data_IF_054963280759
#
_entry.id   IF_054963280759
#
_cell.length_a   1.000
_cell.length_b   1.000
_cell.length_c   1.000
_cell.angle_alpha   90.00
_cell.angle_beta   90.00
_cell.angle_gamma   90.00
#
_symmetry.space_group_name_H-M   'P 1'
#
loop_
_entity.id
_entity.type
_entity.pdbx_description
1 polymer ?
#
# COMPACT_ATOMS: atom_id res chain seq x y z
N UNK A 1 20.98 -11.99 -28.49
CA UNK A 1 20.65 -10.57 -27.88
C UNK A 1 21.94 -9.98 -27.59
N UNK A 2 22.23 -8.47 -27.93
CA UNK A 2 23.36 -7.99 -27.14
C UNK A 2 23.49 -8.10 -25.91
N UNK A 3 24.23 -9.02 -25.76
CA UNK A 3 24.74 -9.02 -23.78
C UNK A 3 24.16 -7.75 -23.19
N UNK A 4 22.82 -7.52 -22.59
CA UNK A 4 22.67 -6.55 -21.47
C UNK A 4 23.26 -7.20 -20.62
N UNK A 5 24.50 -6.55 -19.98
CA UNK A 5 25.18 -6.81 -18.79
C UNK A 5 23.83 -6.58 -18.01
N UNK A 6 23.87 -7.60 -16.52
CA UNK A 6 23.16 -7.33 -15.33
C UNK A 6 23.21 -6.10 -14.83
N UNK A 7 22.49 -5.40 -14.60
CA UNK A 7 22.80 -4.02 -13.69
C UNK A 7 23.55 -4.47 -12.56
N UNK A 8 24.30 -3.41 -11.97
CA UNK A 8 25.33 -3.30 -10.49
C UNK A 8 24.36 -2.78 -9.70
N UNK A 9 24.32 -3.04 -8.56
CA UNK A 9 23.54 -2.89 -7.59
C UNK A 9 23.35 -1.11 -7.49
N UNK A 10 24.25 -0.56 -7.51
CA UNK A 10 24.35 1.47 -7.70
C UNK A 10 23.63 1.38 -8.84
N UNK A 11 23.66 0.72 -10.02
CA UNK A 11 23.03 0.93 -10.88
C UNK A 11 21.16 0.68 -10.87
N UNK A 12 20.74 -0.40 -10.29
CA UNK A 12 19.39 -0.62 -10.02
C UNK A 12 19.44 0.72 -8.98
N UNK A 13 20.20 0.86 -7.78
CA UNK A 13 19.39 1.61 -6.64
C UNK A 13 19.42 3.01 -7.32
N UNK A 14 19.91 3.53 -8.55
CA UNK A 14 19.46 4.90 -9.10
C UNK A 14 18.57 4.70 -9.55
N UNK A 15 17.88 3.64 -10.14
CA UNK A 15 16.42 3.33 -11.02
C UNK A 15 15.57 3.15 -9.64
N UNK A 16 15.72 2.83 -8.62
CA UNK A 16 14.65 2.42 -7.93
C UNK A 16 14.61 4.00 -6.88
N UNK A 17 15.91 4.71 -6.86
CA UNK A 17 15.60 5.85 -6.26
C UNK A 17 14.35 7.40 -7.50
N UNK A 18 14.86 6.74 -8.72
CA UNK A 18 14.15 7.84 -9.93
C UNK A 18 12.49 7.03 -9.65
N UNK A 19 12.19 5.61 -9.51
CA UNK A 19 11.13 4.88 -9.24
C UNK A 19 10.25 5.78 -7.74
N UNK A 20 11.23 6.01 -6.48
CA UNK A 20 10.94 6.38 -5.54
C UNK A 20 10.42 7.93 -5.65
N UNK A 21 11.13 8.73 -6.29
CA UNK A 21 11.16 10.43 -6.49
C UNK A 21 9.74 10.70 -7.40
N UNK A 22 9.47 9.72 -8.51
CA UNK A 22 8.56 9.76 -9.59
C UNK A 22 7.46 9.34 -8.84
N UNK A 23 6.83 8.24 -8.08
CA UNK A 23 6.26 7.88 -7.68
C UNK A 23 5.08 8.08 -7.04
N UNK A 24 3.97 9.56 -7.98
CA UNK A 24 2.76 9.91 -7.92
C UNK A 24 1.43 9.38 -8.68
N UNK A 25 0.24 9.61 -8.10
CA UNK A 25 -0.67 9.51 -8.89
C UNK A 25 -1.63 8.43 -8.30
N UNK A 26 -1.43 7.35 -6.98
CA UNK A 26 -1.66 6.74 -6.21
C UNK A 26 -0.93 5.39 -6.61
N UNK A 27 -1.95 4.04 -6.36
CA UNK A 27 -1.37 2.41 -6.36
C UNK A 27 -1.53 2.01 -8.21
N UNK A 28 -2.34 2.71 -8.78
CA UNK A 28 -1.92 2.30 -10.13
C UNK A 28 -1.05 2.84 -11.24
N UNK A 29 -1.21 4.93 -10.53
CA UNK A 29 -0.03 5.52 -11.45
C UNK A 29 1.39 4.60 -10.97
N UNK A 30 1.59 4.69 -10.05
CA UNK A 30 3.34 3.81 -9.34
C UNK A 30 3.35 2.28 -10.06
N UNK A 31 2.32 1.62 -9.97
CA UNK A 31 2.42 0.30 -10.70
C UNK A 31 2.88 0.42 -12.13
N UNK A 32 1.90 1.46 -13.03
CA UNK A 32 2.22 1.66 -14.47
C UNK A 32 3.86 2.67 -14.59
N UNK A 33 3.87 3.23 -13.93
CA UNK A 33 5.57 4.05 -13.81
C UNK A 33 6.81 3.12 -13.40
N UNK A 34 6.38 2.13 -11.88
CA UNK A 34 6.97 0.77 -12.34
C UNK A 34 7.18 -0.52 -13.75
N UNK A 35 5.94 -0.32 -14.09
CA UNK A 35 5.72 -1.66 -15.60
C UNK A 35 6.58 -0.31 -16.69
N UNK A 36 6.00 0.61 -17.19
CA UNK A 36 7.13 1.72 -17.47
C UNK A 36 8.27 1.94 -17.62
N UNK A 37 9.17 1.84 -16.80
CA UNK A 37 10.46 1.46 -16.19
C UNK A 37 11.44 0.52 -16.23
N UNK A 38 10.37 -0.73 -15.49
CA UNK A 38 11.01 -2.00 -15.24
C UNK A 38 11.33 -2.98 -16.49
N UNK A 39 9.93 -3.03 -17.22
CA UNK A 39 9.46 -3.38 -18.37
C UNK A 39 9.83 -3.25 -19.76
N UNK A 40 9.07 -1.65 -19.80
CA UNK A 40 9.51 -1.39 -21.08
C UNK A 40 10.39 -0.33 -21.56
N UNK A 41 11.25 0.32 -20.27
CA UNK A 41 12.44 1.39 -20.51
C UNK A 41 13.66 0.20 -20.31
N UNK A 42 13.67 -0.40 -19.28
CA UNK A 42 14.73 -1.29 -18.79
C UNK A 42 15.28 -2.14 -19.46
N UNK A 43 13.90 -3.13 -19.35
CA UNK A 43 13.53 -4.77 -19.64
C UNK A 43 14.29 -5.36 -18.97
N UNK A 44 13.96 -5.06 -17.37
CA UNK A 44 14.74 -6.06 -16.75
C UNK A 44 13.70 -7.38 -16.37
N UNK A 45 12.39 -7.43 -16.72
CA UNK A 45 11.57 -8.59 -16.59
C UNK A 45 10.55 -8.37 -17.85
N UNK A 46 10.26 -9.31 -17.91
CA UNK A 46 8.81 -9.33 -19.07
C UNK A 46 7.63 -9.17 -18.47
N UNK A 47 6.32 -8.77 -19.47
CA UNK A 47 4.90 -8.24 -19.20
C UNK A 47 4.38 -9.90 -18.14
N UNK A 48 4.64 -11.05 -18.56
CA UNK A 48 4.22 -12.03 -17.35
C UNK A 48 4.53 -12.18 -16.10
N UNK A 49 5.81 -11.93 -16.20
CA UNK A 49 6.64 -11.89 -14.97
C UNK A 49 6.21 -11.05 -13.82
N UNK A 50 6.16 -9.65 -14.59
CA UNK A 50 5.21 -8.53 -14.11
C UNK A 50 4.25 -9.02 -13.71
N UNK A 51 3.02 -8.98 -14.17
CA UNK A 51 1.72 -9.71 -14.03
C UNK A 51 1.59 -10.72 -12.77
N UNK A 52 2.49 -11.69 -13.15
CA UNK A 52 2.66 -12.85 -12.42
C UNK A 52 3.38 -12.34 -10.52
N UNK A 53 4.30 -11.17 -10.28
CA UNK A 53 4.50 -10.61 -9.49
C UNK A 53 3.29 -9.93 -8.85
N UNK A 54 2.71 -9.04 -9.29
CA UNK A 54 1.56 -8.53 -8.85
C UNK A 54 0.78 -8.52 -8.45
N UNK A 55 0.33 -9.79 -9.39
CA UNK A 55 -1.19 -10.82 -8.96
C UNK A 55 -0.49 -11.41 -7.50
N UNK A 56 0.72 -11.58 -7.33
CA UNK A 56 1.14 -11.95 -5.59
C UNK A 56 0.99 -11.20 -5.00
N UNK A 57 1.40 -9.83 -4.96
CA UNK A 57 1.52 -8.83 -4.40
C UNK A 57 0.00 -8.44 -3.61
N UNK A 58 -1.16 -8.39 -4.74
CA UNK A 58 -2.53 -8.03 -4.45
C UNK A 58 -2.97 -9.37 -3.33
N UNK A 59 -2.11 -10.18 -3.05
CA UNK A 59 -2.90 -11.08 -2.22
C UNK A 59 -2.34 -11.35 -0.71
N UNK A 60 -1.40 -10.31 -0.62
CA UNK A 60 -0.67 -10.15 0.67
C UNK A 60 -1.00 -8.88 1.08
N UNK A 61 -1.23 -8.67 2.32
CA UNK A 61 -1.83 -7.48 2.66
C UNK A 61 -0.53 -6.40 2.56
N UNK A 62 -1.18 -5.36 2.66
CA UNK A 62 -0.71 -3.99 2.52
C UNK A 62 0.10 -3.64 0.88
N UNK A 63 0.72 -2.40 1.43
CA UNK A 63 0.21 -1.51 -0.33
C UNK A 63 1.08 -1.99 -1.44
N UNK A 64 0.28 -2.27 -2.35
CA UNK A 64 0.61 -3.32 -3.44
C UNK A 64 1.63 -2.67 -4.17
N UNK A 65 2.29 -1.90 -4.68
CA UNK A 65 2.70 -0.85 -5.13
C UNK A 65 4.68 -0.83 -4.60
N UNK A 66 4.51 -0.48 -3.07
CA UNK A 66 5.63 -1.04 -2.42
C UNK A 66 6.11 -2.39 -2.34
N UNK A 67 4.95 -3.35 -1.96
CA UNK A 67 5.64 -4.80 -2.21
C UNK A 67 6.18 -5.08 -3.47
N UNK A 68 5.81 -4.54 -4.87
CA UNK A 68 6.44 -4.98 -6.12
C UNK A 68 7.31 -4.56 -5.57
N UNK A 69 8.03 -3.36 -5.60
CA UNK A 69 8.99 -2.84 -5.53
C UNK A 69 10.06 -3.88 -4.79
N UNK A 70 9.46 -4.24 -3.87
CA UNK A 70 10.34 -5.24 -3.02
C UNK A 70 10.42 -6.51 -3.47
N UNK A 71 9.71 -6.61 -4.34
CA UNK A 71 10.10 -8.22 -4.88
C UNK A 71 10.79 -8.12 -6.36
N UNK A 72 10.28 -7.21 -6.86
CA UNK A 72 11.32 -7.21 -8.36
C UNK A 72 12.92 -6.49 -7.06
N UNK A 73 12.73 -6.06 -6.19
CA UNK A 73 14.21 -5.71 -6.41
C UNK A 73 15.08 -6.51 -5.87
N UNK A 74 14.17 -7.62 -4.72
CA UNK A 74 14.40 -9.11 -4.22
C UNK A 74 14.93 -9.59 -5.19
N UNK A 75 14.11 -10.00 -6.72
CA UNK A 75 14.20 -10.89 -7.95
C UNK A 75 15.51 -10.25 -8.48
N UNK A 76 15.96 -9.02 -8.57
CA UNK A 76 17.10 -8.72 -8.92
C UNK A 76 18.58 -8.68 -8.27
N UNK A 77 18.40 -8.38 -6.89
CA UNK A 77 19.58 -8.46 -6.28
C UNK A 77 19.09 -8.86 -4.75
N UNK A 78 18.67 -9.87 -4.63
CA UNK A 78 18.33 -10.89 -3.54
C UNK A 78 17.88 -10.09 -2.53
N UNK A 79 18.53 -9.92 -1.23
CA UNK A 79 18.03 -9.49 -0.10
C UNK A 79 17.96 -8.00 0.19
N UNK A 80 19.65 -7.62 -0.17
CA UNK A 80 19.74 -6.10 -0.73
C UNK A 80 18.93 -5.44 -1.27
N UNK A 81 18.76 -6.06 -2.64
CA UNK A 81 17.97 -5.37 -3.33
C UNK A 81 16.80 -5.19 -3.04
N UNK A 82 15.85 -6.02 -2.42
CA UNK A 82 14.50 -5.69 -1.89
C UNK A 82 14.01 -4.93 -0.85
N UNK A 83 15.52 -4.65 0.08
CA UNK A 83 15.55 -4.00 0.93
C UNK A 83 15.54 -2.11 0.05
N UNK A 84 16.98 -2.47 -0.16
CA UNK A 84 16.99 -0.82 -1.01
C UNK A 84 15.95 -0.52 -2.25
N UNK A 85 15.27 -1.44 -2.68
CA UNK A 85 14.03 -0.76 -3.72
C UNK A 85 12.96 -0.78 -2.36
N UNK A 86 12.65 -1.27 -1.42
CA UNK A 86 11.27 -0.50 -0.72
C UNK A 86 12.14 0.39 -0.35
N UNK A 87 12.97 0.70 0.49
CA UNK A 87 13.51 1.95 1.23
C UNK A 87 13.70 3.49 0.41
N UNK A 88 14.38 2.99 -0.85
CA UNK A 88 14.14 3.97 -1.88
C UNK A 88 12.49 4.42 -2.43
N UNK A 89 12.00 3.49 -2.65
CA UNK A 89 10.47 3.70 -2.71
C UNK A 89 9.47 4.37 -1.59
N UNK A 90 9.60 4.63 -0.34
CA UNK A 90 9.34 5.22 0.95
C UNK A 90 10.09 6.23 1.23
N UNK A 91 11.04 6.41 1.07
CA UNK A 91 11.69 7.24 2.00
C UNK A 91 11.76 8.52 1.35
N UNK A 92 11.40 9.43 0.17
CA UNK A 92 11.82 10.69 -0.54
C UNK A 92 9.87 10.55 -0.01
N UNK A 93 8.57 10.48 -0.35
CA UNK A 93 7.64 10.25 0.50
C UNK A 93 7.66 10.44 1.80
N UNK A 94 8.17 9.86 2.63
CA UNK A 94 8.73 9.89 4.15
C UNK A 94 9.03 11.43 4.58
N UNK A 95 9.95 11.83 3.95
CA UNK A 95 10.63 13.08 4.34
C UNK A 95 9.47 13.80 3.97
N UNK A 96 8.95 13.98 2.58
CA UNK A 96 8.35 15.31 2.13
C UNK A 96 7.03 14.81 2.97
N UNK A 97 6.01 14.13 3.58
CA UNK A 97 5.24 14.06 4.59
C UNK A 97 5.42 14.60 5.72
N UNK A 98 7.06 14.39 6.25
CA UNK A 98 7.55 14.73 7.80
C UNK A 98 7.43 16.41 7.78
N UNK A 99 7.90 16.64 6.64
CA UNK A 99 8.35 18.20 6.38
C UNK A 99 7.03 18.79 7.09
N UNK A 100 5.90 18.00 5.92
CA UNK A 100 4.52 19.17 5.41
C UNK A 100 3.87 18.61 6.86
N UNK A 101 4.22 17.30 7.66
CA UNK A 101 3.31 17.11 9.06
C UNK A 101 3.61 18.87 10.04
N UNK A 102 5.22 18.63 9.88
CA UNK A 102 5.52 19.99 10.88
C UNK A 102 5.47 21.22 10.14
N UNK A 103 5.15 21.63 9.08
CA UNK A 103 4.96 23.01 8.68
C UNK A 103 2.87 22.86 8.86
N UNK A 104 2.18 21.70 8.86
CA UNK A 104 1.01 21.46 9.24
C UNK A 104 0.85 21.96 10.94
N UNK A 105 2.00 21.50 11.68
CA UNK A 105 1.49 21.77 13.29
C UNK A 105 2.36 23.20 13.68
N UNK A 106 2.96 23.64 12.99
CA UNK A 106 3.77 25.01 13.38
C UNK A 106 2.74 25.99 13.00
N UNK A 107 2.18 26.15 11.40
CA UNK A 107 1.71 27.35 10.87
C UNK A 107 0.46 27.05 10.31
N UNK A 108 -0.42 25.77 10.52
CA UNK A 108 -1.62 25.26 10.35
C UNK A 108 -3.09 26.48 10.77
N UNK A 109 -2.95 26.79 11.29
CA UNK A 109 -3.69 28.07 12.10
C UNK A 109 -3.50 29.25 10.87
N UNK A 110 -2.87 29.73 9.98
CA UNK A 110 -2.23 30.81 9.56
C UNK A 110 -3.54 30.58 8.61
N UNK A 111 -3.94 31.84 8.00
CA UNK A 111 -5.41 32.12 6.92
C UNK A 111 -4.76 32.09 6.14
N UNK A 112 -3.65 32.32 5.49
CA UNK A 112 -3.29 31.53 4.10
C UNK A 112 -2.99 30.01 3.65
N UNK A 113 -2.24 29.31 4.41
CA UNK A 113 -2.30 28.08 5.03
C UNK A 113 -3.43 27.67 5.03
N UNK A 114 -4.64 27.71 6.05
CA UNK A 114 -6.45 27.12 5.91
C UNK A 114 -6.89 27.72 4.88
N UNK A 115 -6.53 28.81 3.91
CA UNK A 115 -7.11 28.47 2.62
C UNK A 115 -6.48 27.56 1.59
N UNK A 116 -5.11 27.24 1.70
CA UNK A 116 -4.49 26.33 0.91
C UNK A 116 -4.79 24.65 1.06
N UNK A 117 -5.44 24.52 2.67
CA UNK A 117 -5.73 23.20 2.85
C UNK A 117 -7.51 22.95 3.03
N UNK A 118 -8.01 23.88 2.41
CA UNK A 118 -9.35 24.55 2.31
C UNK A 118 -9.15 23.84 0.36
N UNK A 119 -8.40 24.29 -0.44
CA UNK A 119 -8.37 24.03 -1.77
C UNK A 119 -8.28 22.28 -1.71
N UNK A 120 -7.17 21.72 -0.64
CA UNK A 120 -6.37 20.26 -0.84
C UNK A 120 -7.52 19.84 -0.39
N UNK A 121 -8.43 19.96 0.62
CA UNK A 121 -9.75 19.11 0.94
C UNK A 121 -10.37 19.30 0.12
N UNK A 122 -10.75 20.19 -0.99
CA UNK A 122 -11.83 20.14 -2.36
C UNK A 122 -10.97 19.16 -3.47
N UNK A 123 -9.76 19.11 -3.66
CA UNK A 123 -9.26 18.10 -4.20
C UNK A 123 -9.25 16.16 -3.73
N UNK A 124 -8.79 16.31 -2.33
CA UNK A 124 -9.33 15.52 -1.55
C UNK A 124 -10.04 14.28 -2.32
N UNK A 125 -11.47 15.00 -1.94
CA UNK A 125 -12.86 14.86 -2.27
C UNK A 125 -12.77 14.12 -3.35
N UNK A 126 -12.43 14.83 -4.55
CA UNK A 126 -12.21 15.04 -5.82
C UNK A 126 -11.55 13.19 -6.00
N UNK A 127 -10.45 13.23 -5.54
CA UNK A 127 -9.73 11.95 -5.74
C UNK A 127 -10.03 11.08 -4.99
N UNK A 128 -11.16 11.07 -3.54
CA UNK A 128 -11.46 10.36 -3.19
C UNK A 128 -12.93 9.41 -3.67
N UNK A 129 -13.82 10.54 -4.70
CA UNK A 129 -14.43 9.98 -5.35
C UNK A 129 -14.46 9.16 -6.73
N UNK A 130 -13.08 9.74 -7.65
CA UNK A 130 -12.46 9.14 -8.30
C UNK A 130 -12.01 7.53 -7.96
N UNK A 131 -11.67 7.71 -6.87
CA UNK A 131 -11.04 6.22 -6.34
C UNK A 131 -12.03 5.17 -5.85
N UNK A 132 -13.11 5.46 -5.26
CA UNK A 132 -14.39 4.83 -5.19
C UNK A 132 -15.14 4.66 -6.51
N UNK A 133 -15.04 5.49 -7.40
CA UNK A 133 -15.65 5.14 -8.88
C UNK A 133 -14.72 4.21 -9.52
N UNK A 134 -13.53 4.42 -9.00
CA UNK A 134 -12.66 3.66 -10.07
C UNK A 134 -12.48 1.81 -9.31
N UNK A 135 -12.57 2.17 -8.44
CA UNK A 135 -12.47 0.50 -7.58
C UNK A 135 -13.90 0.26 -7.68
N UNK A 136 -15.10 0.54 -7.26
CA UNK A 136 -15.98 0.46 -7.34
C UNK A 136 -16.57 -0.03 -9.19
N UNK A 137 -16.63 -0.09 -9.96
CA UNK A 137 -16.70 -0.34 -11.27
C UNK A 137 -15.31 -1.72 -11.50
N UNK A 138 -14.39 -1.83 -10.90
CA UNK A 138 -13.53 -2.69 -10.83
C UNK A 138 -14.21 -4.02 -10.27
N UNK A 139 -14.50 -4.13 -9.01
CA UNK A 139 -15.33 -4.84 -7.86
C UNK A 139 -16.33 -4.96 -7.79
N UNK A 140 -17.34 -4.26 -8.46
CA UNK A 140 -18.94 -4.31 -8.18
C UNK A 140 -19.80 -4.43 -9.38
N UNK A 141 -19.42 -5.99 -9.74
CA UNK A 141 -19.33 -6.42 -11.17
C UNK A 141 -20.95 -6.95 -10.99
N UNK A 142 -22.10 -7.20 -10.45
CA UNK A 142 -23.14 -7.06 -10.28
C UNK A 142 -23.93 -6.77 -9.13
N UNK A 143 -25.09 -6.90 -8.88
CA UNK A 143 -25.94 -6.11 -8.29
C UNK A 143 -25.94 -7.21 -6.45
N UNK A 144 -25.00 -8.59 -6.40
CA UNK A 144 -25.40 -8.99 -5.27
C UNK A 144 -24.29 -8.45 -4.95
N UNK A 145 -22.86 -8.33 -5.85
CA UNK A 145 -21.86 -7.33 -5.22
C UNK A 145 -22.19 -6.09 -4.92
N UNK A 146 -23.05 -5.08 -5.49
CA UNK A 146 -23.75 -3.83 -5.03
C UNK A 146 -24.49 -3.87 -3.78
N UNK A 147 -24.93 -5.10 -3.52
CA UNK A 147 -25.65 -5.69 -2.30
C UNK A 147 -25.00 -5.42 -1.22
N UNK A 148 -23.93 -6.15 -1.00
CA UNK A 148 -22.70 -6.64 0.04
C UNK A 148 -22.47 -5.18 0.31
N UNK A 149 -22.32 -4.17 -0.64
CA UNK A 149 -21.52 -3.27 -0.42
C UNK A 149 -22.57 -2.38 0.31
N UNK A 150 -23.54 -1.97 0.12
CA UNK A 150 -24.45 -1.29 0.59
C UNK A 150 -25.04 -1.79 2.12
N UNK A 151 -24.86 -3.23 2.06
CA UNK A 151 -25.03 -3.63 3.76
C UNK A 151 -23.73 -3.66 4.34
N UNK A 152 -22.70 -3.51 4.09
CA UNK A 152 -21.27 -3.12 4.51
C UNK A 152 -21.01 -1.92 4.88
N UNK A 153 -21.63 -1.14 4.18
CA UNK A 153 -21.39 0.53 4.26
C UNK A 153 -22.42 1.19 5.63
N UNK A 154 -23.73 0.08 5.25
CA UNK A 154 -25.17 0.21 6.92
C UNK A 154 -24.55 -0.33 7.90
N UNK A 155 -23.76 -1.63 7.68
CA UNK A 155 -23.37 -2.59 9.10
C UNK A 155 -22.22 -1.00 9.73
N UNK A 156 -20.96 -0.44 8.54
CA UNK A 156 -20.14 0.36 9.45
C UNK A 156 -21.26 1.98 9.66
N UNK A 157 -21.44 2.24 9.13
CA UNK A 157 -21.77 3.81 9.51
C UNK A 157 -23.39 3.97 10.19
N UNK A 158 -24.28 2.99 10.36
CA UNK A 158 -25.16 3.08 11.13
C UNK A 158 -25.64 2.21 12.42
N UNK A 159 -24.42 0.77 12.54
CA UNK A 159 -24.30 0.25 13.58
C UNK A 159 -22.88 0.15 13.93
N UNK A 160 -21.92 0.72 12.98
CA UNK A 160 -20.65 0.97 14.41
C UNK A 160 -20.00 -0.55 14.05
N UNK A 161 -20.97 -1.56 13.32
CA UNK A 161 -19.75 -2.70 12.94
C UNK A 161 -18.12 -2.84 12.54
N UNK A 162 -17.58 -3.52 13.49
CA UNK A 162 -16.18 -3.42 13.21
C UNK A 162 -15.70 -3.84 11.61
N UNK A 163 -14.62 -2.79 11.21
CA UNK A 163 -13.69 -3.21 9.73
C UNK A 163 -13.65 -4.87 9.64
N UNK A 164 -13.27 -5.44 10.45
CA UNK A 164 -12.69 -6.54 10.47
C UNK A 164 -13.39 -7.56 10.33
N UNK A 165 -14.45 -7.34 11.14
CA UNK A 165 -15.96 -8.39 10.90
C UNK A 165 -16.68 -8.44 9.71
N UNK A 166 -16.29 -6.88 9.01
CA UNK A 166 -17.28 -6.65 7.68
C UNK A 166 -16.65 -7.54 6.62
N UNK A 167 -15.62 -7.41 6.83
CA UNK A 167 -14.49 -8.08 5.79
C UNK A 167 -14.40 -9.53 5.79
N UNK A 168 -14.70 -9.92 6.71
CA UNK A 168 -14.63 -11.93 6.94
C UNK A 168 -16.22 -12.27 6.93
N UNK A 169 -17.03 -11.46 7.32
CA UNK A 169 -18.19 -11.44 6.69
C UNK A 169 -18.47 -11.54 5.28
N UNK A 170 -18.15 -10.47 4.50
CA UNK A 170 -17.93 -10.22 2.68
C UNK A 170 -17.07 -11.73 2.53
N UNK A 171 -16.04 -12.19 2.93
CA UNK A 171 -15.22 -13.06 2.50
C UNK A 171 -16.08 -14.29 2.45
N UNK A 172 -16.62 -14.71 3.60
CA UNK A 172 -17.23 -15.77 4.03
C UNK A 172 -18.81 -15.98 3.07
N UNK A 173 -19.51 -14.55 2.84
CA UNK A 173 -20.61 -15.05 1.84
C UNK A 173 -19.93 -14.95 0.10
N UNK A 174 -18.70 -14.66 0.04
CA UNK A 174 -18.36 -14.68 -1.13
C UNK A 174 -17.82 -16.59 -1.33
N UNK A 175 -17.23 -16.70 -0.05
CA UNK A 175 -16.94 -18.68 -0.45
C UNK A 175 -18.28 -19.26 -0.41
N UNK A 176 -19.41 -19.58 0.64
CA UNK A 176 -20.32 -19.57 0.53
C UNK A 176 -21.24 -19.68 -0.82
N UNK A 177 -20.91 -18.46 -1.77
CA UNK A 177 -21.48 -18.38 -2.73
C UNK A 177 -20.73 -19.28 -4.02
N UNK A 178 -19.90 -19.18 -3.92
CA UNK A 178 -18.99 -19.74 -4.67
C UNK A 178 -19.27 -21.00 -4.59
N UNK A 179 -18.45 -22.12 -3.28
CA UNK A 179 -19.16 -23.58 -2.93
C UNK A 179 -20.81 -23.60 -3.68
N UNK A 180 -21.88 -22.65 -3.31
CA UNK A 180 -23.10 -23.00 -3.48
C UNK A 180 -22.97 -22.91 -5.31
N UNK A 181 -22.30 -22.74 -5.98
CA UNK A 181 -22.54 -22.49 -7.34
C UNK A 181 -22.56 -21.23 -8.02
N UNK A 182 -23.51 -20.36 -7.35
CA UNK A 182 -23.98 -19.34 -7.53
C UNK A 182 -22.84 -18.23 -8.86
N UNK A 183 -23.73 -18.06 -9.59
CA UNK A 183 -22.87 -17.16 -11.27
C UNK A 183 -22.39 -16.16 -10.55
N UNK A 184 -23.06 -15.21 -9.76
CA UNK A 184 -22.67 -14.04 -9.07
C UNK A 184 -21.14 -14.19 -8.38
N UNK A 185 -20.93 -14.85 -7.74
CA UNK A 185 -19.60 -15.32 -7.10
C UNK A 185 -18.50 -15.89 -8.10
N UNK A 186 -18.74 -15.89 -9.44
CA UNK A 186 -17.29 -16.78 -10.33
C UNK A 186 -16.39 -15.65 -10.79
N UNK A 187 -15.33 -15.74 -10.05
CA UNK A 187 -14.54 -14.80 -10.46
C UNK A 187 -13.94 -14.95 -12.08
N UNK A 188 -14.24 -13.12 -12.25
CA UNK A 188 -13.97 -12.31 -13.74
C UNK A 188 -13.56 -11.67 -13.85
N UNK A 189 -12.12 -11.08 -13.15
CA UNK A 189 -12.05 -9.80 -13.11
C UNK A 189 -10.42 -9.66 -13.04
N UNK A 190 -9.54 -10.36 -13.56
CA UNK A 190 -8.28 -10.04 -14.66
C UNK A 190 -7.75 -8.26 -14.65
N UNK A 191 -7.07 -8.12 -14.02
CA UNK A 191 -6.81 -6.67 -14.32
C UNK A 191 -6.68 -6.38 -15.98
N UNK A 192 -7.39 -5.88 -16.63
CA UNK A 192 -7.13 -5.49 -18.04
C UNK A 192 -6.08 -5.45 -18.47
N UNK A 193 -5.84 -6.05 -19.77
CA UNK A 193 -4.59 -5.93 -20.55
C UNK A 193 -3.90 -4.68 -20.74
N UNK A 194 -2.51 -4.30 -20.06
CA UNK A 194 -1.96 -3.54 -20.71
C UNK A 194 -1.57 -2.83 -22.47
N UNK A 195 -2.02 -2.26 -22.92
CA UNK A 195 -2.14 -2.13 -24.28
C UNK A 195 -0.72 -2.16 -24.58
N UNK A 196 -0.07 -2.96 -25.51
CA UNK A 196 1.38 -2.74 -26.54
C UNK A 196 1.01 -4.63 -26.97
N UNK A 197 2.13 -4.85 -27.94
CA UNK A 197 2.72 -5.98 -28.30
C UNK A 197 3.55 -6.65 -26.81
N UNK A 198 3.02 -7.42 -26.06
CA UNK A 198 3.99 -7.31 -24.76
C UNK A 198 5.58 -7.84 -24.95
N UNK A 199 6.44 -7.15 -23.58
CA UNK A 199 7.24 -7.77 -23.35
C UNK A 199 8.04 -8.73 -23.38
N UNK A 200 8.44 -10.08 -23.95
CA UNK A 200 8.28 -11.31 -23.65
C UNK A 200 9.32 -11.57 -23.05
N UNK A 201 9.08 -12.44 -21.92
CA UNK A 201 10.06 -12.67 -21.35
C UNK A 201 10.99 -13.33 -21.10
N UNK A 202 11.18 -13.78 -22.54
CA UNK A 202 12.15 -14.41 -23.48
C UNK A 202 13.13 -13.16 -23.68
N UNK A 203 12.86 -12.39 -24.05
CA UNK A 203 13.84 -11.34 -24.49
C UNK A 203 14.10 -10.19 -23.33
N UNK A 204 13.66 -10.33 -22.07
CA UNK A 204 13.85 -9.75 -20.62
C UNK A 204 15.62 -9.87 -20.24
N UNK A 205 16.24 -9.28 -19.29
CA UNK A 205 17.44 -10.16 -18.20
C UNK A 205 17.06 -11.21 -17.79
N UNK A 206 16.02 -11.35 -17.01
CA UNK A 206 15.44 -12.55 -15.95
C UNK A 206 15.59 -13.34 -17.15
N UNK A 207 15.04 -13.66 -18.88
CA UNK A 207 14.48 -14.24 -19.65
C UNK A 207 13.11 -14.84 -18.88
N UNK A 208 12.87 -16.27 -19.45
CA UNK A 208 12.07 -17.43 -19.00
C UNK A 208 12.30 -18.16 -17.91
N UNK A 209 13.37 -17.79 -17.33
CA UNK A 209 14.04 -19.20 -16.54
C UNK A 209 13.55 -18.15 -14.79
N UNK A 210 13.38 -19.35 -14.05
CA UNK A 210 13.61 -18.86 -12.64
C UNK A 210 14.76 -18.92 -11.92
N UNK A 211 14.90 -17.71 -11.20
CA UNK A 211 16.73 -17.43 -10.89
C UNK A 211 16.87 -18.08 -9.54
N UNK A 212 17.86 -19.02 -10.00
CA UNK A 212 18.44 -19.90 -8.93
C UNK A 212 17.86 -19.77 -6.90
N UNK A 213 17.68 -18.33 -7.06
CA UNK A 213 17.73 -18.08 -5.69
C UNK A 213 16.51 -18.06 -4.88
N UNK A 214 15.77 -18.56 -6.11
CA UNK A 214 14.34 -17.96 -5.61
C UNK A 214 13.61 -19.39 -5.36
N UNK A 215 14.47 -20.75 -5.51
CA UNK A 215 14.23 -21.76 -5.15
C UNK A 215 14.74 -21.98 -3.39
N UNK A 216 13.87 -21.64 -2.63
CA UNK A 216 14.26 -21.58 -1.09
C UNK A 216 13.51 -22.98 -0.30
N UNK A 217 14.61 -23.11 0.29
CA UNK A 217 13.72 -23.86 1.19
C UNK A 217 13.53 -23.85 2.35
N UNK A 218 12.41 -25.03 2.99
CA UNK A 218 11.63 -24.47 4.55
C UNK A 218 12.32 -23.83 5.73
N UNK A 219 13.68 -24.36 5.79
CA UNK A 219 14.27 -23.78 6.50
C UNK A 219 14.88 -22.45 6.21
N UNK A 220 15.42 -22.41 5.01
CA UNK A 220 15.72 -20.78 4.66
C UNK A 220 14.26 -19.76 5.12
N UNK A 221 13.46 -19.82 4.81
CA UNK A 221 12.15 -19.82 4.69
C UNK A 221 11.82 -19.43 6.33
N UNK A 222 11.72 -20.05 7.04
CA UNK A 222 11.40 -19.91 8.65
C UNK A 222 12.57 -19.05 9.17
N UNK A 223 14.03 -19.01 8.76
CA UNK A 223 15.17 -18.29 9.54
C UNK A 223 14.17 -16.99 8.74
N UNK A 224 14.12 -16.91 8.09
CA UNK A 224 14.00 -15.08 7.10
C UNK A 224 12.62 -14.97 7.95
N UNK A 225 11.76 -15.43 8.21
CA UNK A 225 10.62 -15.31 8.48
C UNK A 225 10.59 -14.46 10.08
N UNK A 226 11.16 -15.74 10.83
CA UNK A 226 11.80 -15.35 12.34
C UNK A 226 12.52 -14.01 12.53
N UNK A 227 13.33 -13.95 11.98
CA UNK A 227 14.32 -12.39 11.35
C UNK A 227 13.17 -10.96 11.36
N UNK A 228 12.23 -11.31 10.53
CA UNK A 228 11.61 -10.05 10.08
C UNK A 228 10.61 -10.23 11.02
N UNK A 229 10.25 -11.03 11.62
CA UNK A 229 8.97 -10.66 12.76
C UNK A 229 9.84 -10.45 14.44
N UNK A 230 10.76 -10.88 14.12
CA UNK A 230 11.61 -9.84 15.29
C UNK A 230 12.21 -8.34 15.01
N UNK A 231 12.64 -8.28 14.24
CA UNK A 231 12.67 -7.03 13.44
C UNK A 231 11.26 -6.08 13.86
N UNK A 232 10.16 -6.74 13.69
CA UNK A 232 8.81 -5.86 13.70
C UNK A 232 8.33 -5.76 15.15
N UNK A 233 7.97 -7.08 15.41
CA UNK A 233 7.70 -7.55 16.68
C UNK A 233 8.64 -7.12 18.25
N UNK A 234 9.30 -7.24 17.99
CA UNK A 234 10.79 -6.95 18.68
C UNK A 234 10.20 -5.38 19.76
N UNK A 235 10.80 -4.25 18.56
CA UNK A 235 10.38 -2.84 18.88
C UNK A 235 8.74 -2.61 19.70
N UNK A 236 7.78 -3.11 18.81
CA UNK A 236 6.43 -2.70 19.37
C UNK A 236 6.44 -3.78 20.82
N UNK A 237 6.94 -4.64 20.99
CA UNK A 237 6.95 -5.16 22.45
C UNK A 237 7.85 -4.79 23.43
N UNK A 238 8.90 -4.16 22.94
CA UNK A 238 9.61 -2.74 23.73
C UNK A 238 8.71 -1.76 23.86
N UNK A 239 7.98 -1.28 23.32
CA UNK A 239 7.40 0.13 23.71
C UNK A 239 6.49 -0.04 24.71
N UNK A 240 5.54 -1.76 24.85
CA UNK A 240 4.34 -1.70 25.37
C UNK A 240 5.16 -2.13 26.75
N UNK A 241 6.05 -2.66 26.75
CA UNK A 241 6.88 -3.10 28.29
C UNK A 241 7.64 -1.97 28.73
N UNK A 242 8.30 -0.84 28.09
CA UNK A 242 8.91 0.30 28.64
C UNK A 242 7.94 1.36 29.01
N UNK A 243 7.45 1.85 28.13
CA UNK A 243 6.44 2.81 28.09
C UNK A 243 5.10 2.85 28.71
N UNK A 244 4.40 1.15 28.52
CA UNK A 244 3.21 1.18 28.94
C UNK A 244 1.82 1.09 28.31
N UNK A 245 1.11 -0.11 28.30
CA UNK A 245 -0.18 0.19 27.15
C UNK A 245 -0.70 1.71 26.78
N UNK A 246 -1.03 2.55 27.47
CA UNK A 246 -1.47 3.67 27.61
C UNK A 246 -0.47 4.73 26.92
N UNK A 247 0.60 4.62 26.49
CA UNK A 247 1.54 5.50 26.32
C UNK A 247 1.19 5.50 24.62
N UNK A 248 1.39 6.56 23.89
CA UNK A 248 0.79 6.71 22.51
C UNK A 248 1.75 5.96 21.47
N UNK A 249 3.07 5.94 22.09
CA UNK A 249 3.98 5.36 21.28
C UNK A 249 3.46 3.90 20.80
N UNK A 250 2.63 3.49 21.75
CA UNK A 250 3.26 1.98 22.15
C UNK A 250 1.54 1.84 21.65
N UNK A 251 0.57 2.65 21.61
CA UNK A 251 -0.33 2.44 21.03
C UNK A 251 -0.93 2.50 19.56
N UNK A 252 0.08 3.42 19.26
CA UNK A 252 0.44 3.84 17.69
C UNK A 252 1.10 2.40 17.10
N UNK A 253 2.03 2.10 17.93
CA UNK A 253 2.97 1.08 17.13
C UNK A 253 2.23 -0.46 17.08
N UNK A 254 1.06 -0.36 18.17
CA UNK A 254 -0.21 -1.54 18.57
C UNK A 254 -0.87 -2.23 17.39
N UNK A 255 -1.34 -0.81 16.57
CA UNK A 255 -2.58 0.03 16.38
C UNK A 255 -1.66 -0.45 14.97
N UNK A 256 -0.96 0.03 14.30
CA UNK A 256 -0.91 -0.12 12.78
C UNK A 256 -0.25 -1.44 13.16
N UNK A 257 0.38 -1.95 13.80
CA UNK A 257 0.84 -3.43 13.69
C UNK A 257 -0.29 -4.14 13.25
N UNK A 258 -1.62 -4.42 13.97
CA UNK A 258 -2.58 -5.24 13.31
C UNK A 258 -3.17 -4.83 12.16
N UNK A 259 -3.14 -3.11 11.74
CA UNK A 259 -3.68 -3.24 10.63
C UNK A 259 -2.57 -3.34 9.47
N UNK A 260 -1.27 -3.82 10.00
CA UNK A 260 -0.69 -4.30 9.01
C UNK A 260 -0.35 -5.80 8.39
N UNK A 261 -1.31 -6.43 8.98
CA UNK A 261 -1.72 -7.90 9.01
C UNK A 261 -3.25 -7.76 8.22
N UNK A 262 -3.96 -6.84 8.62
CA UNK A 262 -5.40 -7.26 8.15
C UNK A 262 -5.57 -6.16 6.84
N UNK A 263 -5.01 -5.43 6.28
CA UNK A 263 -4.79 -4.32 5.64
C UNK A 263 -5.05 -5.48 3.84
N UNK A 264 -6.49 -5.39 3.13
CA UNK A 264 -6.14 -6.31 2.14
C UNK A 264 -6.74 -5.14 1.04
N UNK A 265 -6.55 -5.14 -0.34
CA UNK A 265 -6.90 -4.20 -1.25
C UNK A 265 -6.37 -2.85 -1.05
N UNK A 266 -5.78 -2.88 -0.76
CA UNK A 266 -4.79 -1.33 -1.01
C UNK A 266 -4.54 -0.46 -0.26
N UNK A 267 -4.37 0.50 0.04
CA UNK A 267 -4.03 1.43 0.87
C UNK A 267 -5.61 2.33 1.39
N UNK A 268 -6.46 2.43 -0.25
CA UNK A 268 -7.95 2.82 0.39
C UNK A 268 -8.38 2.17 1.46
N UNK A 269 -8.42 0.76 1.23
CA UNK A 269 -9.40 0.26 1.76
C UNK A 269 -9.43 0.35 3.36
N UNK A 270 -8.16 0.34 4.33
CA UNK A 270 -7.74 0.84 5.24
C UNK A 270 -8.23 1.95 6.05
N UNK A 271 -7.36 3.06 5.30
CA UNK A 271 -7.65 4.40 5.16
C UNK A 271 -8.76 5.21 5.73
N UNK A 272 -9.99 4.49 5.48
CA UNK A 272 -11.23 4.97 6.49
C UNK A 272 -11.31 4.38 7.24
N UNK A 273 -10.56 3.58 7.80
CA UNK A 273 -10.91 2.73 9.49
C UNK A 273 -9.50 3.41 10.07
N UNK A 274 -8.39 3.41 9.86
CA UNK A 274 -7.75 4.91 10.34
C UNK A 274 -8.12 5.75 10.81
N UNK A 275 -8.67 6.96 9.90
CA UNK A 275 -9.17 7.92 10.04
C UNK A 275 -10.20 8.00 11.29
N UNK A 276 -11.29 6.42 11.03
CA UNK A 276 -12.30 6.62 12.26
C UNK A 276 -11.72 6.32 13.87
N UNK A 277 -10.61 5.10 14.11
CA UNK A 277 -9.68 5.34 15.14
C UNK A 277 -8.82 6.45 15.18
N UNK A 278 -8.03 6.50 14.57
CA UNK A 278 -7.38 8.29 14.90
C UNK A 278 -8.66 9.18 15.57
N UNK A 279 -9.59 9.55 14.89
CA UNK A 279 -10.49 10.65 15.67
C UNK A 279 -11.21 10.23 16.91
N UNK A 280 -12.02 9.05 16.27
CA UNK A 280 -13.03 8.69 17.56
C UNK A 280 -12.59 7.74 18.73
N UNK A 281 -11.81 6.77 18.44
CA UNK A 281 -11.25 6.22 19.42
C UNK A 281 -9.59 6.57 20.09
N UNK A 282 -9.05 7.09 19.85
CA UNK A 282 -7.24 7.18 19.84
C UNK A 282 -7.46 9.04 20.54
N UNK A 283 -8.15 9.67 19.39
CA UNK A 283 -7.84 10.99 19.77
C UNK A 283 -6.70 12.15 18.69
N UNK A 284 -5.72 11.09 18.77
CA UNK A 284 -4.44 11.44 17.73
C UNK A 284 -5.25 12.39 16.71
N UNK A 285 -6.02 12.26 16.13
CA UNK A 285 -6.83 13.48 14.68
C UNK A 285 -7.91 14.23 15.20
N UNK A 286 -8.12 15.58 15.09
CA UNK A 286 -9.61 16.35 15.29
C UNK A 286 -10.07 16.11 13.71
N UNK A 287 -11.24 16.06 14.40
CA UNK A 287 -12.63 16.07 12.80
C UNK A 287 -12.18 16.88 11.76
N UNK A 288 -11.47 16.07 10.42
CA UNK A 288 -11.06 16.86 9.27
C UNK A 288 -9.62 16.86 9.61
N UNK A 289 -8.62 16.78 10.10
CA UNK A 289 -7.42 16.89 9.98
C UNK A 289 -6.90 15.35 8.87
N UNK A 290 -7.43 14.32 8.63
CA UNK A 290 -7.05 12.99 8.13
C UNK A 290 -7.50 13.28 6.44
N UNK A 291 -8.28 13.84 6.39
CA UNK A 291 -8.38 14.96 4.87
C UNK A 291 -7.04 15.45 4.45
N UNK A 292 -6.72 16.54 5.60
CA UNK A 292 -5.40 17.16 5.17
C UNK A 292 -4.25 16.05 4.84
N UNK A 293 -3.84 15.16 5.99
CA UNK A 293 -3.21 14.36 5.96
C UNK A 293 -3.19 13.62 4.31
N UNK A 294 -4.15 13.32 4.02
CA UNK A 294 -4.81 12.83 2.70
C UNK A 294 -4.13 13.70 1.23
N UNK A 295 -4.61 14.60 1.50
CA UNK A 295 -3.93 15.72 0.70
C UNK A 295 -2.46 16.04 0.63
N UNK A 296 -1.85 15.65 2.08
CA UNK A 296 -0.28 15.83 1.85
C UNK A 296 0.37 14.45 1.30
N UNK A 297 -0.48 13.32 1.77
CA UNK A 297 0.24 12.24 0.66
C UNK A 297 0.12 12.00 -0.18
N UNK A 298 -1.40 12.58 -1.31
CA UNK A 298 -1.49 12.30 -2.58
C UNK A 298 -1.03 13.20 -3.62
N UNK A 299 -0.05 14.85 -3.07
CA UNK A 299 0.84 15.43 -3.65
C UNK A 299 2.11 15.09 -3.59
N UNK A 300 2.56 13.75 -2.57
CA UNK A 300 3.89 13.47 -2.47
C UNK A 300 4.37 12.16 -2.59
N UNK A 301 5.71 11.79 -3.52
CA UNK A 301 5.81 10.95 -3.87
C UNK A 301 5.52 9.85 -2.94
N UNK A 302 5.15 8.46 -3.48
CA UNK A 302 5.59 7.45 -2.58
C UNK A 302 4.02 7.21 -2.20
N UNK A 303 3.62 5.66 -1.32
CA UNK A 303 2.37 5.18 -0.81
C UNK A 303 1.67 5.92 -0.61
N UNK A 304 0.56 5.66 -1.08
CA UNK A 304 -1.16 6.56 -0.56
C UNK A 304 -0.82 6.49 1.34
N UNK A 305 -0.73 5.59 1.88
CA UNK A 305 -0.66 4.84 3.28
C UNK A 305 0.19 5.60 3.83
N UNK A 306 1.06 6.00 3.43
CA UNK A 306 2.34 7.14 4.15
C UNK A 306 1.37 8.59 4.93
N UNK A 307 0.32 8.60 4.63
CA UNK A 307 -0.81 9.42 5.50
C UNK A 307 -0.94 8.68 6.76
N UNK A 308 -0.37 7.39 7.16
CA UNK A 308 -0.31 6.80 8.58
C UNK A 308 0.67 7.81 9.10
N UNK A 309 2.30 7.96 8.59
CA UNK A 309 3.09 9.09 9.17
C UNK A 309 2.64 10.15 10.08
N UNK A 310 2.01 11.19 8.94
CA UNK A 310 1.02 12.25 10.06
C UNK A 310 0.31 11.64 10.95
N UNK A 311 -0.69 11.19 10.64
CA UNK A 311 -1.47 10.82 11.89
C UNK A 311 -0.75 10.02 13.31
N UNK A 312 0.83 9.53 13.08
CA UNK A 312 1.40 9.13 14.35
C UNK A 312 2.23 10.31 14.44
N UNK A 313 2.75 11.27 13.66
CA UNK A 313 2.86 12.47 14.16
C UNK A 313 2.10 13.77 14.85
N UNK A 314 0.77 13.34 14.77
CA UNK A 314 -0.30 14.18 15.13
C UNK A 314 -0.63 13.85 16.76
N UNK A 315 -0.47 12.19 16.83
CA UNK A 315 -1.36 11.48 17.60
C UNK A 315 0.34 11.89 18.72
N UNK A 316 1.35 11.46 18.76
CA UNK A 316 2.76 12.34 19.44
C UNK A 316 2.82 13.17 19.77
N UNK A 317 2.52 14.85 18.50
CA UNK A 317 2.27 16.07 19.34
C UNK A 317 1.50 16.23 20.03
N UNK A 318 0.35 15.45 20.13
CA UNK A 318 -0.79 15.51 21.33
C UNK A 318 -0.53 14.93 22.52
N UNK A 319 -0.16 14.79 23.02
CA UNK A 319 0.23 13.85 23.78
C UNK A 319 1.47 15.16 24.26
#
# INVERSE_FOLDING_TARGET
MPDRAYPTLAQAARIWARIGLLSFGGPAGQIALMHRILVEENRWLGERRFLHALNYCMLLPGPEAMQLAVYIGWLMHRTLGGIIAGLLFVVPGMVAIMALSWIYAIWGDTGALEGLFFGLKAAVLAIVVQAVIRIGSRALRNRVMIGIAAASFVAIFAFGVPFPVIVLGAALAGFLGAQAGLTAFRGGGGHGAAGGAPVADADTLLGDGTPDHTRVSAGWAARISAVFLGLWLLPVAALFLALGPQDVFAQIAGFFSVMAVVTFGGAYAVLAYVAQQAVETYGWLAPGEMLDGLGMAETTPGPLIMVTQFVGFMGALRE
#
